data_IF_685567512683
#
_entry.id   IF_685567512683
#
_cell.length_a   1.000
_cell.length_b   1.000
_cell.length_c   1.000
_cell.angle_alpha   90.00
_cell.angle_beta   90.00
_cell.angle_gamma   90.00
#
_symmetry.space_group_name_H-M   'P 1'
#
loop_
_entity.id
_entity.type
_entity.pdbx_description
1 polymer ?
#
# COMPACT_ATOMS: atom_id res chain seq x y z
N UNK A 1 -9.36 18.88 -7.63
CA UNK A 1 -9.51 18.05 -6.46
C UNK A 1 -9.77 16.81 -6.52
N UNK A 2 -9.04 15.89 -7.33
CA UNK A 2 -9.21 14.50 -7.54
C UNK A 2 -8.44 14.16 -7.26
N UNK A 3 -8.03 12.46 -6.95
CA UNK A 3 -7.11 11.27 -6.82
C UNK A 3 -5.77 11.34 -5.72
N UNK A 4 -6.14 11.63 -4.59
CA UNK A 4 -5.32 10.58 -3.67
C UNK A 4 -6.19 9.32 -3.33
N UNK A 5 -7.23 8.90 -3.87
CA UNK A 5 -7.60 8.12 -3.81
C UNK A 5 -6.96 6.63 -4.03
N UNK A 6 -6.28 6.50 -5.12
CA UNK A 6 -6.09 5.56 -5.89
C UNK A 6 -4.52 4.88 -5.35
N UNK A 7 -3.90 5.87 -4.64
CA UNK A 7 -2.40 4.77 -4.24
C UNK A 7 -3.18 4.14 -3.07
N UNK A 8 -3.50 4.36 -1.94
CA UNK A 8 -3.53 3.40 -0.51
C UNK A 8 -4.38 1.87 -1.16
N UNK A 9 -4.91 2.21 -2.38
CA UNK A 9 -6.00 0.71 -2.35
C UNK A 9 -4.94 -0.43 -3.31
N UNK A 10 -4.07 -0.15 -4.39
CA UNK A 10 -3.02 -1.47 -4.77
C UNK A 10 -2.76 -2.31 -3.95
N UNK A 11 -1.92 -2.04 -2.67
CA UNK A 11 -1.94 -2.92 -2.01
C UNK A 11 -2.73 -3.95 -1.32
N UNK A 12 -3.58 -3.52 -1.11
CA UNK A 12 -5.15 -3.76 0.16
C UNK A 12 -5.83 -4.69 -1.39
N UNK A 13 -6.09 -4.53 -2.64
CA UNK A 13 -7.30 -4.88 -3.37
C UNK A 13 -6.27 -5.80 -3.96
N UNK A 14 -5.33 -6.64 -4.21
CA UNK A 14 -5.34 -7.81 -4.80
C UNK A 14 -5.73 -8.72 -4.01
N UNK A 15 -6.09 -8.59 -2.28
CA UNK A 15 -6.46 -9.24 -2.01
C UNK A 15 -7.58 -9.64 -1.95
N UNK A 16 -8.93 -8.65 -2.52
CA UNK A 16 -10.17 -8.66 -2.57
C UNK A 16 -10.93 -8.42 -3.98
N UNK A 17 -10.18 -8.57 -4.61
CA UNK A 17 -11.02 -8.93 -6.11
C UNK A 17 -11.39 -10.00 -6.70
N UNK A 18 -12.13 -10.79 -5.93
CA UNK A 18 -13.00 -12.01 -6.40
C UNK A 18 -14.47 -11.97 -6.62
N UNK A 19 -14.80 -11.11 -7.74
CA UNK A 19 -16.44 -11.01 -7.84
C UNK A 19 -16.62 -11.98 -9.35
N UNK A 20 -16.95 -13.15 -9.25
CA UNK A 20 -17.25 -14.24 -10.37
C UNK A 20 -18.54 -13.70 -10.46
N UNK A 21 -18.71 -12.97 -11.83
CA UNK A 21 -20.17 -12.98 -12.41
C UNK A 21 -19.55 -14.31 -13.67
N UNK A 22 -20.45 -14.95 -13.20
CA UNK A 22 -20.46 -16.70 -13.94
C UNK A 22 -21.47 -16.12 -15.21
N UNK A 23 -20.37 -15.49 -16.67
CA UNK A 23 -20.34 -15.54 -17.74
C UNK A 23 -20.54 -16.66 -18.25
N UNK A 24 -20.65 -17.14 -19.34
CA UNK A 24 -20.48 -18.24 -19.74
C UNK A 24 -19.04 -17.99 -20.31
N UNK A 25 -17.73 -18.81 -19.80
CA UNK A 25 -16.62 -18.76 -20.32
C UNK A 25 -16.13 -19.04 -21.91
N UNK A 26 -16.07 -18.40 -22.42
CA UNK A 26 -15.45 -18.56 -23.52
C UNK A 26 -14.04 -19.29 -23.45
N UNK A 27 -14.01 -20.73 -23.61
CA UNK A 27 -12.98 -21.10 -23.23
C UNK A 27 -11.27 -19.90 -24.18
N UNK A 28 -10.12 -19.48 -23.74
CA UNK A 28 -9.15 -18.94 -24.06
C UNK A 28 -9.63 -17.40 -24.18
N UNK A 29 -10.44 -16.76 -24.25
CA UNK A 29 -10.41 -15.72 -23.79
C UNK A 29 -9.86 -14.52 -23.38
N UNK A 30 -9.04 -13.87 -23.14
CA UNK A 30 -7.85 -12.45 -22.79
C UNK A 30 -8.70 -11.30 -22.61
N UNK A 31 -9.07 -11.13 -21.38
CA UNK A 31 -8.98 -9.89 -21.08
C UNK A 31 -7.90 -8.63 -20.81
N UNK A 32 -7.57 -7.64 -21.59
CA UNK A 32 -6.49 -7.21 -21.61
C UNK A 32 -6.92 -5.16 -21.45
N UNK A 33 -6.07 -5.06 -20.14
CA UNK A 33 -6.39 -3.50 -19.77
C UNK A 33 -4.92 -2.74 -19.95
N UNK A 34 -5.14 -1.43 -20.16
CA UNK A 34 -3.94 -0.68 -19.88
C UNK A 34 -4.20 0.81 -19.51
N UNK A 35 -3.69 1.52 -18.72
CA UNK A 35 -3.68 2.56 -17.74
C UNK A 35 -2.36 3.11 -17.64
N UNK A 36 -2.86 4.77 -17.96
CA UNK A 36 -1.65 5.57 -17.86
C UNK A 36 -2.29 6.74 -16.54
N UNK A 37 -1.44 7.21 -16.09
CA UNK A 37 -1.67 7.91 -15.01
C UNK A 37 -0.49 8.91 -15.02
N UNK A 38 -0.64 10.23 -15.12
CA UNK A 38 0.07 11.46 -14.83
C UNK A 38 -0.12 12.38 -13.60
N UNK A 39 0.25 12.75 -12.69
CA UNK A 39 0.10 13.31 -11.39
C UNK A 39 1.33 14.53 -11.11
N UNK A 40 0.95 15.56 -10.84
CA UNK A 40 1.75 17.02 -10.46
C UNK A 40 1.94 17.53 -9.91
N UNK A 41 2.09 17.59 -8.51
CA UNK A 41 2.30 18.89 -7.82
C UNK A 41 3.49 19.64 -8.02
N UNK A 42 2.94 21.59 -8.17
CA UNK A 42 3.86 22.26 -8.18
C UNK A 42 4.79 22.02 -7.03
N UNK A 43 6.06 22.12 -7.37
CA UNK A 43 7.22 22.11 -6.34
C UNK A 43 7.62 20.80 -5.25
N UNK A 44 6.82 19.75 -5.77
CA UNK A 44 6.71 18.60 -4.87
C UNK A 44 7.14 17.54 -5.60
N UNK A 45 6.21 17.32 -6.48
CA UNK A 45 6.26 15.79 -7.43
C UNK A 45 5.69 15.64 -8.49
N UNK A 46 6.10 14.63 -8.94
CA UNK A 46 5.43 14.12 -10.37
C UNK A 46 5.19 13.07 -10.87
N UNK A 47 4.50 11.65 -10.92
CA UNK A 47 4.52 10.80 -11.35
C UNK A 47 3.93 10.45 -12.51
N UNK A 48 4.52 9.78 -13.14
CA UNK A 48 4.11 9.01 -14.14
C UNK A 48 3.86 7.42 -13.74
N UNK A 49 2.78 6.71 -13.95
CA UNK A 49 2.71 5.34 -14.08
C UNK A 49 1.76 4.81 -15.40
N UNK A 50 2.47 3.31 -16.06
CA UNK A 50 1.86 3.23 -16.44
C UNK A 50 1.46 1.67 -16.00
N UNK A 51 0.28 0.94 -16.24
CA UNK A 51 0.22 -0.28 -16.11
C UNK A 51 -0.72 -1.16 -17.00
N UNK A 52 -0.27 -1.89 -17.19
CA UNK A 52 -0.94 -3.17 -18.50
C UNK A 52 -1.14 -4.58 -17.18
N UNK A 53 -2.43 -5.20 -17.79
CA UNK A 53 -2.85 -6.41 -17.37
C UNK A 53 -3.61 -7.20 -18.54
N UNK A 54 -3.38 -8.60 -18.28
CA UNK A 54 -4.09 -9.21 -18.76
C UNK A 54 -4.34 -10.80 -18.02
N UNK A 55 -5.69 -10.64 -17.97
CA UNK A 55 -6.67 -11.89 -17.75
C UNK A 55 -7.31 -12.88 -18.17
N UNK A 56 -7.15 -14.31 -18.04
CA UNK A 56 -8.04 -15.66 -18.67
C UNK A 56 -8.18 -16.50 -18.13
N UNK A 57 -9.03 -17.32 -18.85
CA UNK A 57 -9.39 -18.82 -18.61
C UNK A 57 -8.35 -19.60 -19.01
N UNK A 58 -7.55 -20.26 -18.18
CA UNK A 58 -6.52 -21.15 -18.48
C UNK A 58 -7.55 -22.71 -19.06
N UNK A 59 -8.03 -23.04 -17.71
CA UNK A 59 -9.27 -24.06 -18.04
C UNK A 59 -10.77 -23.25 -17.10
N UNK A 60 -11.34 -24.31 -17.55
CA UNK A 60 -12.82 -24.42 -16.88
C UNK A 60 -12.89 -24.17 -15.28
N UNK A 61 -11.47 -24.40 -14.66
CA UNK A 61 -11.24 -24.25 -13.05
C UNK A 61 -10.25 -23.23 -12.65
N UNK A 62 -9.48 -23.19 -13.98
CA UNK A 62 -8.36 -21.72 -13.90
C UNK A 62 -8.28 -21.20 -14.32
N UNK A 63 -8.30 -19.61 -13.73
CA UNK A 63 -7.89 -18.08 -14.14
C UNK A 63 -6.72 -17.84 -13.96
N UNK A 64 -5.51 -17.18 -15.25
CA UNK A 64 -4.42 -16.40 -14.57
C UNK A 64 -4.95 -14.65 -15.22
N UNK A 65 -3.56 -14.12 -14.38
CA UNK A 65 -3.44 -12.69 -14.80
C UNK A 65 -2.24 -12.45 -14.52
N UNK A 66 -2.08 -11.81 -15.45
CA UNK A 66 -0.59 -11.25 -15.50
C UNK A 66 -0.78 -9.85 -14.90
N UNK A 67 0.17 -9.01 -14.18
CA UNK A 67 0.30 -7.38 -14.19
C UNK A 67 1.53 -7.25 -14.34
N UNK A 68 2.07 -6.05 -15.07
CA UNK A 68 2.75 -4.93 -15.32
C UNK A 68 2.98 -3.64 -15.18
N UNK A 69 3.70 -3.06 -14.05
CA UNK A 69 3.67 -1.73 -13.96
C UNK A 69 5.35 -1.31 -14.25
N UNK A 70 4.96 -0.20 -14.36
CA UNK A 70 6.00 1.23 -14.49
C UNK A 70 5.69 2.29 -13.96
N UNK A 71 6.27 2.68 -12.87
CA UNK A 71 6.66 3.81 -12.00
C UNK A 71 7.57 4.84 -12.20
N UNK A 72 7.26 6.28 -12.47
CA UNK A 72 8.30 7.32 -12.65
C UNK A 72 7.75 8.53 -11.87
N UNK A 73 8.71 8.60 -10.38
CA UNK A 73 8.37 9.56 -9.34
C UNK A 73 9.81 10.41 -9.65
N UNK A 74 9.43 11.47 -9.64
CA UNK A 74 10.90 12.74 -9.51
C UNK A 74 10.13 13.76 -8.76
N UNK A 75 10.89 14.62 -7.57
CA UNK A 75 9.98 15.33 -6.66
C UNK A 75 11.27 15.43 -5.64
N UNK A 76 10.55 16.44 -4.20
CA UNK A 76 11.27 16.91 -3.27
C UNK A 76 10.56 16.43 -1.77
N UNK A 77 11.09 15.80 -1.37
CA UNK A 77 10.67 15.19 0.45
C UNK A 77 10.91 15.43 1.55
N UNK A 78 10.58 16.00 2.46
CA UNK A 78 11.72 17.15 3.58
C UNK A 78 12.36 15.81 4.20
N UNK A 79 13.47 15.89 4.61
CA UNK A 79 14.49 15.04 5.71
C UNK A 79 14.04 14.72 6.77
N UNK A 80 13.64 15.42 7.55
CA UNK A 80 13.38 15.88 8.95
C UNK A 80 14.47 16.74 9.65
N UNK A 81 15.81 17.01 9.28
CA UNK A 81 16.38 18.18 8.99
C UNK A 81 16.14 19.48 9.44
N UNK A 82 16.74 20.56 10.21
CA UNK A 82 16.24 21.77 10.09
C UNK A 82 17.24 22.65 8.69
N UNK A 83 17.03 23.41 8.22
CA UNK A 83 17.81 23.94 6.57
C UNK A 83 18.75 24.86 7.24
N UNK A 84 19.81 23.70 6.84
CA UNK A 84 21.50 24.14 7.14
C UNK A 84 21.86 24.47 5.88
N UNK A 85 22.69 25.95 5.21
CA UNK A 85 23.12 25.82 4.33
C UNK A 85 24.96 25.28 3.79
N UNK A 86 25.09 24.17 5.30
CA UNK A 86 26.57 23.71 5.55
C UNK A 86 26.47 22.13 4.69
N UNK A 87 25.11 21.09 4.54
CA UNK A 87 25.39 19.78 4.58
C UNK A 87 24.73 19.54 2.95
N UNK A 88 25.24 18.28 2.34
CA UNK A 88 24.41 18.25 1.02
C UNK A 88 24.00 16.47 1.56
N UNK A 89 22.86 16.55 1.17
CA UNK A 89 21.43 15.30 1.43
C UNK A 89 21.71 14.75 -0.07
N UNK A 90 21.78 13.00 0.06
CA UNK A 90 21.36 12.53 -1.04
C UNK A 90 20.04 12.09 -1.27
N UNK A 91 18.95 12.06 -1.96
CA UNK A 91 18.06 11.75 -2.12
C UNK A 91 18.05 9.99 -2.48
N UNK A 92 16.48 9.24 -2.39
CA UNK A 92 16.42 8.37 -2.61
C UNK A 92 16.39 7.88 -4.43
N UNK A 93 17.00 8.66 -5.26
CA UNK A 93 17.31 8.15 -6.37
C UNK A 93 19.19 8.72 -7.09
N UNK A 94 19.28 9.08 -5.70
CA UNK A 94 20.84 9.97 -5.62
C UNK A 94 21.08 11.26 -6.50
N UNK A 95 19.89 12.29 -6.19
CA UNK A 95 19.72 13.32 -6.69
C UNK A 95 20.82 13.72 -5.48
N UNK A 96 21.57 15.01 -5.57
CA UNK A 96 22.38 15.57 -4.76
C UNK A 96 21.91 16.99 -4.67
N UNK A 97 21.23 17.81 -3.58
CA UNK A 97 21.11 19.18 -3.15
C UNK A 97 19.98 18.99 -2.52
N UNK A 98 19.91 20.45 -1.55
CA UNK A 98 19.24 21.02 -0.65
C UNK A 98 18.51 22.52 -1.37
N UNK A 99 16.94 22.00 -1.55
CA UNK A 99 17.11 22.88 -1.69
C UNK A 99 15.99 23.93 -0.52
N UNK A 100 15.91 25.24 -0.22
CA UNK A 100 16.12 25.79 1.11
C UNK A 100 14.22 26.33 0.70
N UNK A 101 13.44 25.18 1.63
CA UNK A 101 12.22 26.11 1.43
C UNK A 101 11.85 27.05 2.86
N UNK A 102 11.44 27.79 2.78
CA UNK A 102 11.56 29.04 3.79
C UNK A 102 10.86 28.71 4.96
N UNK A 103 10.77 27.86 4.82
CA UNK A 103 9.26 27.74 6.12
C UNK A 103 9.44 26.24 6.78
N UNK A 104 9.61 25.02 6.65
CA UNK A 104 9.24 23.66 6.87
C UNK A 104 10.87 22.84 6.09
N UNK A 105 11.91 22.74 6.94
CA UNK A 105 12.58 21.37 6.85
C UNK A 105 13.43 21.69 5.30
N UNK A 106 14.61 21.05 5.63
CA UNK A 106 15.43 20.67 4.53
C UNK A 106 14.70 19.72 3.50
N UNK A 107 14.64 20.21 2.50
CA UNK A 107 14.25 19.36 1.24
C UNK A 107 15.30 18.50 0.25
N UNK A 108 15.09 16.91 0.12
CA UNK A 108 15.92 16.56 -0.29
C UNK A 108 15.43 16.18 -2.10
N UNK A 109 15.82 16.06 -3.13
CA UNK A 109 15.40 15.82 -3.99
C UNK A 109 15.29 14.25 -4.79
N UNK A 110 14.37 13.70 -5.32
CA UNK A 110 14.26 12.00 -5.38
C UNK A 110 13.69 11.91 -6.95
N UNK A 111 14.44 10.91 -7.16
CA UNK A 111 13.83 10.74 -8.53
C UNK A 111 13.88 8.85 -8.41
N UNK A 112 12.63 8.38 -8.41
CA UNK A 112 12.65 6.68 -8.63
C UNK A 112 12.21 6.61 -9.38
N UNK A 113 12.44 5.47 -10.19
CA UNK A 113 11.35 4.52 -11.12
C UNK A 113 11.65 2.81 -10.56
N UNK A 114 9.96 2.47 -10.36
CA UNK A 114 10.04 1.14 -10.33
C UNK A 114 9.26 0.10 -11.59
N UNK A 115 10.24 -0.62 -11.87
CA UNK A 115 9.28 -1.94 -12.60
C UNK A 115 8.63 -2.93 -11.46
N UNK A 116 7.31 -3.12 -11.48
CA UNK A 116 6.74 -4.55 -10.91
C UNK A 116 5.91 -5.71 -12.13
N UNK A 117 6.32 -6.46 -11.56
CA UNK A 117 5.68 -7.75 -12.39
C UNK A 117 4.80 -8.46 -11.21
N UNK A 118 3.14 -8.86 -11.51
CA UNK A 118 2.77 -9.71 -10.50
C UNK A 118 2.38 -10.51 -11.45
N UNK A 119 1.71 -12.08 -10.99
CA UNK A 119 1.61 -13.03 -11.83
C UNK A 119 0.53 -13.87 -10.58
N UNK A 120 -1.43 -13.90 -10.71
CA UNK A 120 -1.86 -14.47 -10.09
C UNK A 120 -2.40 -16.24 -10.69
N UNK A 121 -3.15 -17.10 -10.07
CA UNK A 121 -4.06 -18.12 -11.00
C UNK A 121 -4.51 -18.43 -9.62
N UNK A 122 -5.79 -18.56 -9.90
CA UNK A 122 -7.15 -18.95 -9.20
C UNK A 122 -7.40 -20.52 -9.89
N UNK A 123 -7.40 -21.37 -8.60
CA UNK A 123 -8.06 -22.84 -8.96
C UNK A 123 -9.22 -22.88 -8.17
N UNK A 124 -10.10 -23.67 -8.71
CA UNK A 124 -11.18 -23.88 -8.32
C UNK A 124 -11.42 -25.57 -7.91
N UNK A 125 -10.78 -26.03 -7.01
CA UNK A 125 -10.50 -27.07 -5.95
C UNK A 125 -11.74 -27.62 -6.19
N UNK A 126 -13.19 -27.36 -5.73
CA UNK A 126 -14.24 -27.67 -5.64
C UNK A 126 -15.42 -26.88 -5.96
N UNK A 127 -16.57 -26.76 -6.19
CA UNK A 127 -17.67 -25.95 -6.70
C UNK A 127 -17.95 -24.46 -5.55
N UNK A 128 -17.21 -24.86 -4.53
CA UNK A 128 -17.32 -23.77 -3.12
C UNK A 128 -16.18 -23.64 -2.55
N UNK A 129 -15.17 -23.84 -3.01
CA UNK A 129 -13.64 -23.59 -2.67
C UNK A 129 -12.31 -22.94 -3.77
N UNK A 130 -12.26 -22.10 -4.04
CA UNK A 130 -11.50 -21.40 -4.74
C UNK A 130 -9.85 -21.29 -3.97
N UNK A 131 -8.70 -21.59 -4.41
CA UNK A 131 -7.65 -21.17 -4.05
C UNK A 131 -7.12 -19.71 -5.06
N UNK A 132 -6.17 -19.08 -4.82
CA UNK A 132 -5.20 -18.04 -5.00
C UNK A 132 -4.03 -17.90 -5.00
N UNK A 133 -3.22 -18.24 -5.53
CA UNK A 133 -2.03 -17.66 -5.57
C UNK A 133 -1.32 -16.97 -6.15
N UNK A 134 -0.60 -16.10 -5.89
CA UNK A 134 0.06 -14.49 -6.21
C UNK A 134 1.90 -15.01 -5.93
N UNK A 135 2.46 -14.63 -7.01
CA UNK A 135 3.79 -14.44 -6.49
C UNK A 135 4.16 -12.70 -7.62
N UNK A 136 4.61 -11.88 -6.87
CA UNK A 136 5.01 -10.72 -7.65
C UNK A 136 7.04 -10.30 -7.02
N UNK A 137 7.43 -9.35 -7.85
CA UNK A 137 8.77 -9.14 -8.12
C UNK A 137 8.56 -7.60 -8.10
N UNK A 138 9.35 -6.90 -7.47
CA UNK A 138 9.29 -5.30 -8.09
C UNK A 138 10.98 -4.80 -7.61
N UNK A 139 11.82 -4.08 -8.87
CA UNK A 139 12.74 -3.41 -8.57
C UNK A 139 12.39 -1.59 -8.50
N UNK A 140 13.11 -1.20 -7.80
CA UNK A 140 13.09 0.23 -7.62
C UNK A 140 14.88 0.81 -7.17
N UNK A 141 14.72 2.08 -7.51
CA UNK A 141 16.30 2.33 -7.44
C UNK A 141 16.84 2.13 -6.10
N UNK A 142 16.46 1.76 -5.01
CA UNK A 142 16.91 1.31 -4.11
C UNK A 142 15.89 0.51 -2.95
N UNK A 143 15.40 -0.30 -3.98
CA UNK A 143 14.19 -1.50 -3.43
C UNK A 143 14.51 -2.38 -4.43
N UNK A 144 14.67 -3.94 -3.54
CA UNK A 144 14.25 -5.02 -4.60
C UNK A 144 13.33 -5.77 -3.78
N UNK A 145 11.99 -6.09 -3.88
CA UNK A 145 10.76 -6.52 -3.49
C UNK A 145 10.24 -7.73 -4.17
N UNK A 146 10.77 -9.28 -3.33
CA UNK A 146 9.68 -10.68 -4.06
C UNK A 146 9.00 -10.94 -2.83
N UNK A 147 7.65 -11.39 -3.33
CA UNK A 147 6.33 -11.46 -2.17
C UNK A 147 5.58 -13.36 -3.28
N UNK A 148 5.23 -13.78 -2.03
CA UNK A 148 3.99 -14.72 -1.95
C UNK A 148 2.90 -14.63 -1.56
N UNK A 149 1.81 -15.32 -1.98
CA UNK A 149 0.44 -15.71 -1.40
C UNK A 149 -0.12 -16.60 -1.79
N UNK A 150 -1.18 -16.85 -0.93
CA UNK A 150 -2.12 -18.22 -1.59
C UNK A 150 -3.10 -17.03 -0.28
N UNK A 151 -4.54 -17.48 -0.81
CA UNK A 151 -5.69 -17.04 0.02
C UNK A 151 -6.88 -18.16 -0.94
N UNK A 152 -7.21 -19.16 0.34
CA UNK A 152 -8.60 -19.67 -0.24
C UNK A 152 -9.69 -18.77 0.45
N UNK A 153 -10.85 -19.21 -0.58
CA UNK A 153 -12.39 -18.79 -0.46
C UNK A 153 -13.06 -19.79 -0.32
N UNK A 154 -13.90 -20.52 1.24
CA UNK A 154 -14.60 -21.33 1.01
C UNK A 154 -15.99 -20.58 0.82
N UNK A 155 -16.62 -21.33 0.36
CA UNK A 155 -18.32 -21.13 0.24
C UNK A 155 -19.40 -21.91 1.03
N UNK A 156 -20.23 -21.45 2.16
CA UNK A 156 -21.42 -22.63 2.15
C UNK A 156 -22.18 -23.08 0.87
N UNK A 157 -22.98 -24.22 0.94
CA UNK A 157 -23.75 -24.84 -0.23
C UNK A 157 -24.53 -23.75 -0.69
N UNK A 158 -25.25 -22.61 0.03
CA UNK A 158 -26.27 -22.02 -0.79
C UNK A 158 -25.15 -20.02 -0.60
N UNK A 159 -24.19 -20.60 -0.88
CA UNK A 159 -23.36 -19.38 -1.54
C UNK A 159 -23.71 -17.81 -0.49
N UNK A 160 -24.28 -17.97 0.72
CA UNK A 160 -24.72 -16.92 1.41
C UNK A 160 -23.61 -16.43 2.54
N UNK A 161 -22.91 -17.47 2.34
CA UNK A 161 -22.10 -16.81 3.63
C UNK A 161 -20.14 -17.37 3.05
N UNK A 162 -19.37 -17.08 2.97
CA UNK A 162 -17.51 -17.30 2.67
C UNK A 162 -16.81 -16.94 3.85
N UNK A 163 -15.96 -18.02 3.70
CA UNK A 163 -14.91 -17.91 4.45
C UNK A 163 -13.54 -17.57 3.70
N UNK A 164 -12.67 -16.27 4.37
CA UNK A 164 -11.57 -16.13 3.18
C UNK A 164 -10.65 -16.11 4.78
N UNK A 165 -9.32 -17.04 3.92
CA UNK A 165 -8.32 -17.40 4.64
C UNK A 165 -7.21 -17.04 3.62
N UNK A 166 -6.11 -16.20 4.28
CA UNK A 166 -4.82 -16.48 3.78
C UNK A 166 -3.61 -15.95 3.71
N UNK A 167 -2.52 -15.93 3.57
CA UNK A 167 -1.21 -15.60 3.92
C UNK A 167 -0.34 -15.43 3.18
N UNK A 168 -0.04 -14.46 3.57
CA UNK A 168 1.73 -13.82 2.49
C UNK A 168 3.07 -13.60 3.13
N UNK A 169 3.81 -13.58 2.27
CA UNK A 169 5.58 -13.76 2.56
C UNK A 169 5.98 -12.80 1.51
N UNK A 170 6.82 -11.50 1.84
CA UNK A 170 7.25 -10.37 1.21
C UNK A 170 8.91 -10.54 2.00
N UNK A 171 9.83 -10.68 0.96
CA UNK A 171 10.81 -9.95 1.32
C UNK A 171 11.92 -8.97 0.59
N UNK A 172 12.73 -7.90 1.06
CA UNK A 172 13.12 -6.83 0.78
C UNK A 172 14.13 -6.87 0.73
N UNK A 173 15.05 -6.15 -0.15
CA UNK A 173 16.46 -6.08 -0.01
C UNK A 173 16.31 -4.10 -0.34
N UNK A 174 16.99 -3.57 0.56
CA UNK A 174 16.94 -1.80 0.96
C UNK A 174 18.45 -1.54 0.69
N UNK A 175 18.59 -0.78 0.28
CA UNK A 175 19.65 -0.47 -0.19
C UNK A 175 19.73 1.76 -0.44
N UNK A 176 20.72 2.22 -0.29
CA UNK A 176 21.04 3.34 -0.65
C UNK A 176 21.17 3.59 -2.33
N UNK A 177 20.67 4.65 -3.29
CA UNK A 177 21.18 4.90 -4.62
C UNK A 177 22.71 5.21 -4.72
N UNK A 178 22.93 4.95 -5.36
CA UNK A 178 24.92 5.07 -5.72
C UNK A 178 25.68 4.14 -4.46
N UNK A 179 25.03 3.59 -3.29
CA UNK A 179 25.67 2.82 -2.48
C UNK A 179 25.22 1.56 -2.35
N UNK A 180 25.01 0.52 -2.15
CA UNK A 180 24.83 -0.76 -1.42
C UNK A 180 24.85 -0.78 -0.28
N UNK A 181 24.67 0.35 0.60
CA UNK A 181 24.74 0.49 1.93
C UNK A 181 23.54 1.02 2.81
N UNK A 182 23.26 0.79 3.73
CA UNK A 182 22.19 1.40 4.51
C UNK A 182 23.08 1.99 5.85
N UNK A 183 22.35 3.50 5.90
CA UNK A 183 23.24 3.82 7.44
C UNK A 183 23.00 3.35 8.54
N UNK A 184 23.31 3.39 9.32
CA UNK A 184 23.81 2.69 10.48
C UNK A 184 22.63 3.46 11.47
N UNK A 185 21.21 3.19 12.38
CA UNK A 185 20.70 3.78 12.57
C UNK A 185 21.52 4.59 13.52
N UNK A 186 20.40 6.06 14.04
CA UNK A 186 21.04 6.95 15.14
C UNK A 186 22.55 7.36 15.15
N UNK A 187 23.56 7.19 13.97
CA UNK A 187 24.70 7.74 14.00
C UNK A 187 24.40 8.78 13.30
N UNK A 188 25.67 9.31 13.56
CA UNK A 188 25.82 11.01 12.74
C UNK A 188 26.51 10.76 11.41
N UNK A 189 25.82 12.03 10.73
CA UNK A 189 25.51 11.86 9.89
C UNK A 189 27.09 12.05 8.89
N UNK A 190 27.79 12.84 9.74
CA UNK A 190 29.54 13.12 9.44
C UNK A 190 30.44 12.01 9.68
N UNK A 191 30.09 10.98 10.53
CA UNK A 191 30.78 9.63 10.90
C UNK A 191 30.84 8.75 9.34
N UNK A 192 29.72 8.67 8.83
CA UNK A 192 29.34 7.99 7.60
C UNK A 192 29.48 6.64 7.56
N UNK A 193 29.05 6.39 9.06
CA UNK A 193 28.70 4.38 9.24
C UNK A 193 27.70 3.99 8.27
N UNK A 194 28.13 3.25 7.80
CA UNK A 194 26.99 2.13 6.77
C UNK A 194 27.11 0.98 6.84
N UNK A 195 26.11 0.44 7.38
CA UNK A 195 26.15 -1.44 7.21
C UNK A 195 26.56 -1.96 5.47
N UNK A 196 25.53 -2.75 5.59
CA UNK A 196 25.39 -3.45 4.02
C UNK A 196 24.16 -3.08 3.50
N UNK A 197 23.85 -4.17 2.76
CA UNK A 197 22.27 -3.71 2.15
C UNK A 197 21.00 -4.04 3.56
N UNK A 198 20.10 -3.27 3.42
CA UNK A 198 19.09 -3.60 4.64
C UNK A 198 18.43 -4.55 4.01
N UNK A 199 18.07 -5.92 4.92
CA UNK A 199 17.04 -7.06 4.29
C UNK A 199 16.11 -6.63 5.53
N UNK A 200 14.42 -7.05 4.66
CA UNK A 200 13.61 -7.04 5.59
C UNK A 200 12.77 -8.10 4.84
N UNK A 201 11.83 -8.99 6.03
CA UNK A 201 11.18 -9.96 5.73
C UNK A 201 9.93 -9.16 6.52
N UNK A 202 8.67 -9.83 5.91
CA UNK A 202 7.28 -9.60 5.94
C UNK A 202 6.28 -10.90 5.67
N UNK A 203 5.42 -11.18 7.06
CA UNK A 203 4.84 -12.18 6.77
C UNK A 203 3.34 -11.37 7.56
N UNK A 204 2.47 -11.62 6.37
CA UNK A 204 0.90 -11.23 6.63
C UNK A 204 0.13 -12.28 7.05
N UNK A 205 -0.94 -12.31 7.06
CA UNK A 205 -2.20 -13.53 7.77
C UNK A 205 -3.89 -12.27 7.19
N UNK A 206 -4.73 -13.06 6.64
CA UNK A 206 -6.09 -12.27 6.65
C UNK A 206 -6.89 -13.44 6.75
N UNK A 207 -7.75 -13.05 7.89
CA UNK A 207 -9.17 -13.79 8.34
C UNK A 207 -10.44 -13.44 7.74
N UNK A 208 -11.10 -14.01 7.12
CA UNK A 208 -12.25 -12.50 6.77
C UNK A 208 -13.50 -13.73 6.43
N UNK A 209 -14.83 -13.48 6.79
CA UNK A 209 -16.09 -14.06 7.18
C UNK A 209 -17.27 -12.92 5.82
N UNK A 210 -17.56 -13.30 4.77
CA UNK A 210 -18.68 -12.28 4.07
C UNK A 210 -20.07 -12.61 3.91
N UNK A 211 -21.22 -12.22 4.70
CA UNK A 211 -22.37 -12.93 4.73
C UNK A 211 -23.44 -12.18 3.62
N UNK A 212 -24.34 -12.42 3.21
CA UNK A 212 -25.63 -12.22 2.29
C UNK A 212 -26.66 -12.67 3.48
N UNK A 213 -26.91 -11.46 4.01
CA UNK A 213 -28.15 -11.10 5.26
C UNK A 213 -29.14 -11.22 4.86
N UNK A 214 -29.26 -10.57 3.90
CA UNK A 214 -30.39 -10.72 2.82
C UNK A 214 -30.91 -10.22 1.43
N UNK A 215 -31.60 -10.08 0.21
CA UNK A 215 -31.47 -9.73 -1.05
C UNK A 215 -30.76 -8.31 -0.78
N UNK A 216 -30.79 -7.11 -0.42
CA UNK A 216 -30.20 -6.25 -0.34
C UNK A 216 -29.03 -5.57 1.05
N UNK A 217 -28.89 -6.93 1.67
CA UNK A 217 -27.60 -6.32 2.58
C UNK A 217 -26.46 -7.91 2.40
N UNK A 218 -25.88 -7.01 2.36
CA UNK A 218 -24.23 -7.60 2.90
C UNK A 218 -22.95 -7.55 3.80
N UNK A 219 -22.82 -8.34 4.78
CA UNK A 219 -21.57 -8.01 5.48
C UNK A 219 -20.35 -8.56 5.67
N UNK A 220 -19.41 -7.50 5.98
CA UNK A 220 -17.78 -8.37 5.92
C UNK A 220 -17.26 -7.86 7.12
N UNK A 221 -16.30 -8.58 7.70
CA UNK A 221 -15.59 -8.98 8.50
C UNK A 221 -14.29 -9.56 8.49
N UNK A 222 -13.44 -8.73 8.22
CA UNK A 222 -11.59 -9.01 7.96
C UNK A 222 -11.09 -8.56 9.27
N UNK A 223 -10.01 -9.89 9.63
CA UNK A 223 -8.94 -9.72 10.57
C UNK A 223 -7.79 -9.47 9.93
N UNK A 224 -6.72 -9.07 9.86
CA UNK A 224 -5.24 -8.92 9.84
C UNK A 224 -4.43 -8.77 10.28
N UNK A 225 -3.67 -9.33 10.28
CA UNK A 225 -2.14 -9.77 11.28
C UNK A 225 -1.18 -9.82 10.69
N UNK A 226 0.25 -9.27 10.85
CA UNK A 226 1.36 -9.43 10.08
C UNK A 226 2.72 -9.04 11.09
N UNK A 227 3.51 -9.58 10.80
CA UNK A 227 4.72 -9.03 11.45
C UNK A 227 6.04 -8.90 10.27
N UNK A 228 6.52 -7.71 10.68
CA UNK A 228 8.13 -7.38 9.84
C UNK A 228 8.71 -7.47 10.77
N UNK A 229 9.90 -7.87 10.07
CA UNK A 229 11.83 -7.85 11.04
C UNK A 229 12.48 -7.80 10.07
N UNK A 230 13.72 -7.17 10.38
CA UNK A 230 14.90 -6.09 9.58
C UNK A 230 14.95 -4.88 9.50
N UNK A 231 15.80 -4.55 8.27
CA UNK A 231 15.85 -2.80 8.22
C UNK A 231 14.35 -2.16 7.91
N UNK A 232 13.98 -1.14 8.87
CA UNK A 232 12.68 -0.33 9.01
C UNK A 232 13.06 1.01 8.67
N UNK A 233 13.86 1.24 9.15
CA UNK A 233 14.78 2.77 8.98
C UNK A 233 14.64 3.45 7.45
N UNK A 234 14.36 4.58 7.61
CA UNK A 234 14.17 5.68 6.02
C UNK A 234 15.61 5.19 6.00
N UNK A 235 16.58 5.09 4.95
CA UNK A 235 17.51 5.54 4.87
C UNK A 235 18.53 6.69 4.17
N UNK A 236 17.29 7.87 3.60
CA UNK A 236 17.25 8.95 3.51
C UNK A 236 17.06 9.92 4.59
N UNK A 237 16.20 9.32 5.32
CA UNK A 237 15.71 10.40 6.56
C UNK A 237 16.73 10.68 7.88
N UNK A 238 17.25 12.05 7.90
CA UNK A 238 18.09 12.41 8.80
C UNK A 238 16.91 13.55 10.03
N UNK A 239 17.45 13.77 10.90
CA UNK A 239 16.92 14.72 11.83
C UNK A 239 18.42 15.27 12.39
N UNK A 240 18.01 16.85 13.05
CA UNK A 240 18.55 17.64 13.94
C UNK A 240 19.08 17.99 14.95
N UNK A 241 19.90 17.78 15.51
CA UNK A 241 19.86 18.51 17.41
C UNK A 241 20.04 19.73 16.92
N UNK A 242 19.48 20.47 17.48
CA UNK A 242 19.33 21.86 17.70
C UNK A 242 19.39 22.61 18.72
N UNK A 243 20.28 23.63 18.87
CA UNK A 243 19.77 24.69 20.56
C UNK A 243 19.53 25.18 21.11
N UNK A 244 19.45 25.82 22.12
CA UNK A 244 17.80 26.46 22.57
C UNK A 244 17.32 27.32 21.75
N UNK A 245 18.07 28.01 20.43
CA UNK A 245 17.83 28.83 19.59
C UNK A 245 17.33 28.39 18.45
N UNK A 246 17.41 27.28 17.91
CA UNK A 246 16.98 26.27 16.94
C UNK A 246 18.14 26.56 15.92
N UNK A 247 19.31 26.80 16.66
CA UNK A 247 20.60 26.47 15.60
C UNK A 247 20.77 24.73 15.63
N UNK A 248 21.12 24.79 14.05
CA UNK A 248 21.41 23.34 14.31
C UNK A 248 23.15 22.86 15.19
N UNK A 249 23.21 21.72 15.62
CA UNK A 249 24.28 21.45 16.09
C UNK A 249 25.05 20.58 15.19
N UNK A 250 24.17 19.41 14.93
CA UNK A 250 24.63 17.73 14.36
C UNK A 250 23.01 17.21 14.00
N UNK A 251 23.45 16.50 12.77
CA UNK A 251 22.23 15.50 12.51
C UNK A 251 22.91 13.91 12.60
N UNK A 252 22.07 13.48 13.01
CA UNK A 252 22.12 11.61 12.43
C UNK A 252 21.19 11.48 11.95
N UNK A 253 20.99 10.11 11.35
CA UNK A 253 20.32 9.06 10.63
C UNK A 253 19.13 9.04 11.53
N UNK A 254 18.28 8.82 11.64
CA UNK A 254 16.63 7.77 11.66
C UNK A 254 17.03 6.56 12.32
N UNK A 255 16.73 6.14 13.10
CA UNK A 255 16.49 4.92 13.83
C UNK A 255 14.64 4.55 14.29
N UNK A 256 14.40 3.79 13.59
CA UNK A 256 13.42 2.82 13.94
C UNK A 256 13.45 1.30 14.51
N UNK A 257 12.64 0.94 14.99
CA UNK A 257 12.72 -0.39 15.81
C UNK A 257 12.99 -1.16 14.38
N UNK A 258 14.01 -2.76 14.26
CA UNK A 258 13.87 -3.74 13.53
C UNK A 258 12.80 -4.55 13.13
N UNK A 259 11.91 -4.46 14.19
CA UNK A 259 10.92 -5.30 14.41
C UNK A 259 9.10 -4.54 14.35
N UNK A 260 8.05 -4.97 13.56
CA UNK A 260 6.69 -4.24 13.53
C UNK A 260 5.54 -5.60 13.78
N UNK A 261 4.98 -5.83 14.82
CA UNK A 261 3.82 -6.29 14.95
C UNK A 261 2.63 -5.33 14.80
N UNK A 262 1.83 -5.94 13.39
CA UNK A 262 0.40 -5.30 13.35
C UNK A 262 -0.69 -5.97 13.29
N UNK A 263 -1.81 -5.08 13.70
CA UNK A 263 -2.94 -6.12 13.58
C UNK A 263 -4.28 -5.30 12.83
N UNK A 264 -5.17 -5.74 12.51
CA UNK A 264 -6.38 -4.81 11.98
C UNK A 264 -7.70 -5.30 11.92
N UNK A 265 -8.88 -4.92 12.13
CA UNK A 265 -10.07 -5.33 12.13
C UNK A 265 -10.95 -4.27 11.23
N UNK A 266 -11.53 -4.75 10.34
CA UNK A 266 -12.55 -4.28 9.27
C UNK A 266 -13.80 -4.78 8.73
N UNK A 267 -14.50 -3.93 9.56
CA UNK A 267 -16.97 -4.74 9.26
C UNK A 267 -17.08 -3.45 7.97
N UNK A 268 -17.38 -4.06 6.87
CA UNK A 268 -17.97 -3.28 5.34
C UNK A 268 -19.63 -4.10 5.63
N UNK A 269 -20.00 -3.09 5.54
CA UNK A 269 -21.82 -2.85 5.16
C UNK A 269 -22.30 -2.59 3.89
N UNK A 270 -22.85 -3.75 2.94
CA UNK A 270 -23.53 -2.81 1.60
C UNK A 270 -24.79 -2.57 1.99
N UNK A 271 -25.77 -1.96 1.82
CA UNK A 271 -26.91 -2.27 1.69
C UNK A 271 -27.77 -1.34 0.63
N UNK A 272 -28.71 -2.32 0.10
CA UNK A 272 -29.73 -1.45 -1.03
C UNK A 272 -30.91 -0.36 -0.21
N UNK A 273 -30.48 0.62 -0.20
CA UNK A 273 -32.14 1.76 0.35
C UNK A 273 -33.00 1.86 -1.05
N UNK A 274 -34.35 1.97 -0.65
CA UNK A 274 -35.37 2.73 -1.40
C UNK A 274 -35.37 3.87 -0.98
N UNK A 275 -36.31 4.58 -2.26
CA UNK A 275 -36.67 3.96 -3.43
C UNK A 275 -35.44 3.91 -4.41
N UNK A 276 -35.36 3.32 -5.65
CA UNK A 276 -34.83 3.04 -6.81
C UNK A 276 -33.47 2.57 -6.77
N UNK A 277 -32.77 1.77 -5.82
CA UNK A 277 -32.05 0.56 -6.08
C UNK A 277 -30.28 1.25 -5.65
N UNK A 278 -30.68 2.53 -4.63
CA UNK A 278 -29.83 3.74 -4.56
C UNK A 278 -29.04 2.46 -3.57
N UNK A 279 -27.46 2.39 -3.26
CA UNK A 279 -26.18 1.54 -2.76
C UNK A 279 -26.03 2.33 -1.67
N UNK A 280 -25.81 2.09 -0.31
CA UNK A 280 -25.08 2.87 0.50
C UNK A 280 -23.94 1.64 1.19
N UNK A 281 -22.69 2.46 1.16
CA UNK A 281 -21.57 1.46 1.65
C UNK A 281 -20.72 2.50 2.96
N UNK A 282 -20.83 1.04 4.18
CA UNK A 282 -20.22 1.93 4.92
C UNK A 282 -19.18 0.77 5.37
N UNK A 283 -17.92 1.30 5.88
CA UNK A 283 -16.79 0.45 5.99
C UNK A 283 -16.21 1.27 7.52
N UNK A 284 -16.24 0.50 8.51
CA UNK A 284 -15.07 1.06 9.96
C UNK A 284 -13.54 0.11 10.01
N UNK A 285 -12.80 0.63 9.94
CA UNK A 285 -11.74 -0.31 10.34
C UNK A 285 -10.57 0.73 11.56
N UNK A 286 -10.39 -0.80 12.31
CA UNK A 286 -9.38 -0.21 13.46
C UNK A 286 -8.16 -0.95 13.24
N UNK A 287 -7.01 0.27 13.48
CA UNK A 287 -5.70 -0.14 13.41
C UNK A 287 -4.23 -0.44 14.54
N UNK A 288 -3.88 -1.32 14.71
CA UNK A 288 -3.13 -0.80 16.11
C UNK A 288 -2.00 -2.02 15.88
N UNK A 289 -0.45 -1.38 16.56
CA UNK A 289 0.64 -1.70 16.43
C UNK A 289 0.74 -1.61 17.35
N UNK A 290 2.57 -2.18 17.77
CA UNK A 290 3.29 -2.41 18.90
C UNK A 290 4.33 -1.49 18.59
N UNK A 291 4.30 -0.07 17.47
CA UNK A 291 4.63 0.99 17.56
C UNK A 291 4.28 2.01 18.10
N UNK A 292 2.83 1.96 19.37
CA UNK A 292 2.39 2.14 19.46
C UNK A 292 1.24 2.93 18.53
N UNK A 293 1.01 3.14 17.03
CA UNK A 293 0.22 3.59 16.44
C UNK A 293 -1.49 2.92 16.58
N UNK A 294 -2.05 3.65 17.23
CA UNK A 294 -3.39 3.44 16.91
C UNK A 294 -4.52 4.41 15.54
N UNK A 295 -5.21 3.76 14.71
CA UNK A 295 -6.12 4.70 13.87
C UNK A 295 -7.07 3.96 13.84
N UNK A 296 -8.47 4.87 13.38
CA UNK A 296 -9.59 4.78 13.36
C UNK A 296 -10.07 5.12 11.72
N UNK A 297 -10.49 4.70 10.81
CA UNK A 297 -11.12 4.69 9.67
C UNK A 297 -12.07 4.49 9.38
N UNK A 298 -13.37 5.52 8.82
CA UNK A 298 -14.47 5.72 8.93
C UNK A 298 -15.11 6.17 7.19
N UNK A 299 -15.37 5.12 6.75
CA UNK A 299 -15.90 5.27 5.18
C UNK A 299 -17.29 5.40 5.00
N UNK A 300 -17.75 6.07 4.62
CA UNK A 300 -19.34 6.34 4.03
C UNK A 300 -19.51 6.54 2.49
N UNK A 301 -20.62 5.68 2.06
CA UNK A 301 -20.44 5.75 0.23
C UNK A 301 -22.29 6.44 -0.12
N UNK A 302 -22.78 6.91 -0.41
CA UNK A 302 -24.11 6.68 -0.68
C UNK A 302 -24.27 6.89 -2.01
N UNK A 303 -24.70 5.78 -2.76
CA UNK A 303 -24.97 5.97 -4.29
C UNK A 303 -26.84 6.41 -4.49
N UNK A 304 -26.99 6.95 -5.32
CA UNK A 304 -28.05 7.67 -5.43
C UNK A 304 -27.83 7.14 -7.31
N UNK A 305 -29.29 6.74 -7.54
CA UNK A 305 -29.84 6.39 -9.16
C UNK A 305 -30.43 7.15 -9.55
N UNK A 306 -30.48 7.99 -10.91
CA UNK A 306 -31.24 8.38 -11.73
C UNK A 306 -31.52 8.44 -12.48
N UNK A 307 -32.61 7.67 -13.24
CA UNK A 307 -33.12 7.59 -14.56
C UNK A 307 -32.13 6.23 -14.70
N UNK A 308 -31.86 5.65 -15.90
CA UNK A 308 -31.67 4.17 -16.48
C UNK A 308 -29.83 4.00 -16.23
N UNK A 309 -29.09 5.55 -16.25
CA UNK A 309 -27.58 4.82 -16.18
C UNK A 309 -26.64 6.03 -15.21
N UNK A 310 -27.80 7.61 -14.87
CA UNK A 310 -27.05 8.14 -13.82
C UNK A 310 -26.85 7.73 -12.92
N UNK A 311 -25.93 8.34 -12.39
CA UNK A 311 -25.99 8.15 -10.44
C UNK A 311 -25.37 9.37 -10.16
N UNK A 312 -25.29 9.67 -8.68
CA UNK A 312 -24.06 10.39 -8.11
C UNK A 312 -23.78 9.75 -6.72
N UNK A 313 -22.50 9.82 -6.58
CA UNK A 313 -22.36 8.82 -5.46
C UNK A 313 -21.35 9.42 -4.46
N UNK A 314 -22.01 10.63 -3.30
CA UNK A 314 -20.98 11.27 -2.56
C UNK A 314 -20.64 10.38 -1.23
N UNK A 315 -19.20 10.71 -0.88
CA UNK A 315 -18.71 10.22 -0.24
C UNK A 315 -17.97 10.62 1.05
N UNK A 316 -17.80 10.43 1.79
CA UNK A 316 -17.26 10.89 3.37
C UNK A 316 -16.40 9.72 3.71
N UNK A 317 -15.44 10.00 4.09
CA UNK A 317 -14.18 9.55 4.68
C UNK A 317 -13.41 10.43 6.11
N UNK A 318 -13.69 9.61 7.21
CA UNK A 318 -12.90 10.35 8.57
C UNK A 318 -11.76 9.44 8.75
N UNK A 319 -10.56 9.66 9.30
CA UNK A 319 -9.59 9.20 9.87
C UNK A 319 -9.13 10.33 11.21
N UNK A 320 -8.78 9.22 12.09
CA UNK A 320 -8.08 9.77 13.20
C UNK A 320 -6.57 8.81 13.27
N UNK A 321 -5.39 8.82 13.95
CA UNK A 321 -4.15 8.17 14.29
C UNK A 321 -3.38 9.53 15.01
N UNK A 322 -2.62 8.29 16.19
CA UNK A 322 -1.79 9.04 16.62
C UNK A 322 -0.44 8.65 16.52
N UNK A 323 1.10 9.28 17.10
CA UNK A 323 2.10 9.72 16.74
C UNK A 323 2.60 8.02 17.23
N UNK A 324 3.65 8.08 16.45
CA UNK A 324 4.53 6.20 17.00
C UNK A 324 5.10 6.98 18.36
N UNK A 325 6.06 5.25 19.15
CA UNK A 325 6.27 6.06 20.68
C UNK A 325 7.65 6.76 20.29
N UNK A 326 8.23 6.66 19.45
CA UNK A 326 9.73 6.52 18.72
C UNK A 326 10.00 7.94 18.68
N UNK A 327 8.59 8.70 18.12
CA UNK A 327 8.82 10.25 17.83
C UNK A 327 8.29 11.11 18.50
N UNK A 328 9.06 11.98 19.66
CA UNK A 328 8.73 12.96 20.82
C UNK A 328 8.07 14.07 20.17
N UNK A 329 7.48 14.54 21.51
CA UNK A 329 6.62 15.51 20.61
C UNK A 329 7.48 17.16 20.65
#
# INVERSE_FOLDING_TARGET
MKSIRNKLSLATCSLLTTGNAAAEAIENAWETDASYLYYSEVDRVTVNKLVGAAKGFVSAKDTASIKVVFDSMSGATPTGAVNSSSLSYTGASGGSGITPSGESGALSNFDDTRVGVALDWAHEHTRTLTVNYNGAFSVENDRRSFSVAATANKENSSRSLRWTLGIAGTYDQIFRVNGNNTPEPLTRVEDQRFLGEGERTTTDVIAGLTSVINRRTTAQLNLSFGIANGYMTDPYKVFSIVDVNGVEWDQYFEGRPDSRMRWSIAAKLNHMTFPGNNGMHLTYRYYSDDWDIKSHTLDYAHRFIFGNADYLEPRIRLYTQNKAEFYPN
#
